data_IF_259681537525
#
_entry.id   IF_259681537525
#
_cell.length_a   1.000
_cell.length_b   1.000
_cell.length_c   1.000
_cell.angle_alpha   90.00
_cell.angle_beta   90.00
_cell.angle_gamma   90.00
#
_symmetry.space_group_name_H-M   'P 1'
#
loop_
_entity.id
_entity.type
_entity.pdbx_description
1 polymer ?
#
# COMPACT_ATOMS: atom_id res chain seq x y z
N UNK A 1 -9.95 -80.81 3.31
CA UNK A 1 -8.74 -80.07 3.40
C UNK A 1 -8.79 -78.42 2.62
N UNK A 2 -8.63 -77.39 3.16
CA UNK A 2 -8.76 -76.11 2.35
C UNK A 2 -9.86 -75.16 2.44
N UNK A 3 -9.64 -74.55 3.99
CA UNK A 3 -10.37 -73.54 3.92
C UNK A 3 -9.30 -72.36 4.63
N UNK A 4 -8.56 -71.98 4.19
CA UNK A 4 -8.03 -70.63 5.47
C UNK A 4 -7.27 -69.28 4.53
N UNK A 5 -7.61 -69.26 3.49
CA UNK A 5 -6.85 -67.93 2.72
C UNK A 5 -6.99 -66.86 2.78
N UNK A 6 -8.78 -66.70 3.10
CA UNK A 6 -9.42 -65.22 3.23
C UNK A 6 -9.28 -63.95 3.63
N UNK A 7 -8.05 -64.43 5.18
CA UNK A 7 -8.13 -63.16 5.87
C UNK A 7 -6.44 -62.60 5.93
N UNK A 8 -5.95 -62.35 4.52
CA UNK A 8 -4.65 -61.43 5.03
C UNK A 8 -4.39 -60.52 3.47
N UNK A 9 -5.81 -59.10 4.22
CA UNK A 9 -5.36 -58.10 3.46
C UNK A 9 -6.26 -57.17 3.96
N UNK A 10 -7.15 -57.11 4.72
CA UNK A 10 -8.20 -55.75 4.96
C UNK A 10 -7.21 -54.42 5.99
N UNK A 11 -6.12 -54.96 6.84
CA UNK A 11 -5.74 -54.52 7.47
C UNK A 11 -4.80 -53.10 6.96
N UNK A 12 -4.07 -53.43 5.54
CA UNK A 12 -3.59 -52.41 4.92
C UNK A 12 -4.04 -50.89 4.21
N UNK A 13 -5.55 -51.63 4.03
CA UNK A 13 -6.41 -50.09 3.26
C UNK A 13 -6.95 -49.73 4.25
N UNK A 14 -7.19 -49.79 5.47
CA UNK A 14 -7.44 -48.41 6.76
C UNK A 14 -5.92 -47.37 6.79
N UNK A 15 -5.19 -47.86 6.87
CA UNK A 15 -4.10 -47.03 7.17
C UNK A 15 -3.60 -46.44 5.61
N UNK A 16 -3.85 -46.75 4.64
CA UNK A 16 -3.83 -45.84 3.34
C UNK A 16 -5.10 -45.16 3.31
N UNK A 17 -6.45 -45.46 3.73
CA UNK A 17 -7.44 -44.18 3.89
C UNK A 17 -7.12 -43.10 4.73
N UNK A 18 -6.67 -43.08 5.92
CA UNK A 18 -6.51 -42.36 6.85
C UNK A 18 -5.36 -41.61 6.48
N UNK A 19 -3.78 -42.14 5.89
CA UNK A 19 -3.29 -40.89 5.61
C UNK A 19 -3.54 -40.37 4.47
N UNK A 20 -4.81 -40.63 3.46
CA UNK A 20 -5.61 -40.21 2.03
C UNK A 20 -6.08 -39.21 2.65
N UNK A 21 -7.32 -39.35 3.61
CA UNK A 21 -8.24 -38.17 4.77
C UNK A 21 -7.37 -37.17 5.69
N UNK A 22 -6.06 -37.58 6.06
CA UNK A 22 -5.69 -36.56 6.77
C UNK A 22 -4.70 -35.44 5.64
N UNK A 23 -3.97 -35.60 4.28
CA UNK A 23 -4.21 -35.14 3.79
C UNK A 23 -4.53 -34.13 2.34
N UNK A 24 -5.86 -34.89 2.67
CA UNK A 24 -7.23 -34.36 2.08
C UNK A 24 -7.31 -32.92 2.84
N UNK A 25 -7.03 -33.08 4.12
CA UNK A 25 -7.61 -32.07 4.86
C UNK A 25 -7.00 -31.22 5.41
N UNK A 26 -5.77 -31.93 5.15
CA UNK A 26 -4.47 -30.43 5.33
C UNK A 26 -4.84 -29.36 4.29
N UNK A 27 -4.63 -30.23 2.66
CA UNK A 27 -4.99 -29.27 1.36
C UNK A 27 -6.07 -28.21 1.64
N UNK A 28 -7.20 -29.03 2.12
CA UNK A 28 -8.16 -28.39 2.71
C UNK A 28 -8.33 -26.95 3.30
N UNK A 29 -7.20 -27.13 4.58
CA UNK A 29 -6.60 -26.09 5.59
C UNK A 29 -6.23 -25.25 4.89
N UNK A 30 -4.96 -25.46 4.06
CA UNK A 30 -3.63 -25.04 3.76
C UNK A 30 -4.07 -23.59 2.22
N UNK A 31 -5.22 -24.06 1.85
CA UNK A 31 -6.10 -23.68 0.83
C UNK A 31 -7.25 -22.51 1.61
N UNK A 32 -7.80 -22.84 2.44
CA UNK A 32 -8.88 -22.18 3.16
C UNK A 32 -8.14 -20.89 3.46
N UNK A 33 -6.70 -21.12 4.44
CA UNK A 33 -5.72 -20.18 4.81
C UNK A 33 -5.41 -19.29 3.49
N UNK A 34 -4.62 -19.80 2.79
CA UNK A 34 -4.06 -18.75 1.79
C UNK A 34 -5.22 -18.24 1.20
N UNK A 35 -6.63 -18.80 1.12
CA UNK A 35 -7.28 -17.68 0.77
C UNK A 35 -7.68 -16.49 1.36
N UNK A 36 -8.21 -16.55 2.67
CA UNK A 36 -8.04 -15.43 3.28
C UNK A 36 -6.88 -14.18 3.60
N UNK A 37 -5.51 -14.86 3.30
CA UNK A 37 -4.47 -14.25 3.28
C UNK A 37 -4.39 -13.46 1.88
N UNK A 38 -5.04 -13.51 0.77
CA UNK A 38 -4.60 -13.08 -0.37
C UNK A 38 -5.58 -12.20 -0.60
N UNK A 39 -7.13 -12.68 0.15
CA UNK A 39 -8.38 -11.77 -0.03
C UNK A 39 -8.26 -10.47 1.10
N UNK A 40 -7.84 -10.89 2.43
CA UNK A 40 -8.06 -9.63 3.29
C UNK A 40 -6.57 -9.19 3.79
N UNK A 41 -5.56 -9.92 4.15
CA UNK A 41 -4.17 -9.76 4.55
C UNK A 41 -3.53 -8.84 3.69
N UNK A 42 -3.48 -9.24 2.19
CA UNK A 42 -2.94 -8.62 1.52
C UNK A 42 -3.27 -7.42 0.87
N UNK A 43 -4.01 -6.83 0.66
CA UNK A 43 -4.66 -5.39 0.88
C UNK A 43 -3.07 -4.92 1.06
N UNK A 44 -2.17 -3.79 0.51
CA UNK A 44 -1.28 -3.19 0.58
C UNK A 44 -2.22 -1.98 1.40
N UNK A 45 -2.24 -1.43 2.41
CA UNK A 45 -2.84 -0.32 3.54
C UNK A 45 -2.91 0.60 2.59
N UNK A 46 -3.09 1.84 3.29
CA UNK A 46 -3.85 2.78 2.16
C UNK A 46 -2.88 3.53 2.23
N UNK A 47 -2.46 3.57 0.71
CA UNK A 47 -1.06 4.46 0.38
C UNK A 47 -1.15 5.73 0.64
N UNK A 48 -0.45 6.17 1.31
CA UNK A 48 -0.78 8.23 1.32
C UNK A 48 -0.07 8.18 0.54
N UNK A 49 -1.28 8.97 -0.45
CA UNK A 49 -1.01 9.51 -1.75
C UNK A 49 -1.13 10.90 -1.70
N UNK A 50 -1.32 11.61 -1.68
CA UNK A 50 -2.12 13.29 -1.71
C UNK A 50 -1.61 13.77 -3.12
N UNK A 51 -2.86 13.38 -3.78
CA UNK A 51 -2.65 14.13 -5.61
C UNK A 51 -3.31 15.71 -5.25
N UNK A 52 -2.11 16.90 -5.48
CA UNK A 52 -2.46 18.02 -5.41
C UNK A 52 -2.26 18.96 -6.83
N UNK A 53 -2.95 19.70 -7.14
CA UNK A 53 -2.49 20.48 -8.47
C UNK A 53 -1.82 21.84 -7.56
N UNK A 54 -0.82 22.51 -7.81
CA UNK A 54 -0.06 23.72 -7.72
C UNK A 54 0.34 24.44 -8.99
N UNK A 55 0.03 25.30 -8.98
CA UNK A 55 0.48 26.54 -10.13
C UNK A 55 0.86 27.25 -9.76
N UNK A 56 2.14 27.18 -10.41
CA UNK A 56 3.57 28.52 -10.12
C UNK A 56 3.15 29.71 -10.90
N UNK A 57 3.16 31.28 -10.53
CA UNK A 57 3.29 32.21 -11.42
C UNK A 57 4.79 32.93 -10.85
N UNK A 58 5.25 33.85 -11.26
CA UNK A 58 6.21 34.88 -10.99
C UNK A 58 5.50 36.44 -11.48
N UNK A 59 5.72 37.05 -10.45
CA UNK A 59 4.78 38.56 -9.95
C UNK A 59 5.82 38.94 -9.31
N UNK A 60 5.95 40.20 -9.92
CA UNK A 60 6.95 41.16 -9.64
C UNK A 60 8.55 40.67 -9.07
N UNK A 61 8.64 40.05 -10.09
CA UNK A 61 9.84 38.74 -9.79
C UNK A 61 10.26 37.68 -8.91
N UNK A 62 9.07 37.37 -8.20
CA UNK A 62 9.34 36.56 -7.56
C UNK A 62 7.98 35.41 -7.55
N UNK A 63 8.58 34.24 -7.50
CA UNK A 63 7.62 32.86 -7.54
C UNK A 63 6.89 32.45 -6.51
N UNK A 64 5.54 32.97 -6.95
CA UNK A 64 4.57 32.43 -6.50
C UNK A 64 3.58 31.44 -6.56
N UNK A 65 3.05 30.20 -5.67
CA UNK A 65 2.18 28.99 -5.85
C UNK A 65 1.30 29.18 -5.76
N UNK A 66 0.51 28.78 -5.84
CA UNK A 66 -1.26 28.53 -5.26
C UNK A 66 -1.41 27.33 -5.34
N UNK A 67 -2.12 26.78 -4.66
CA UNK A 67 -2.55 25.50 -4.63
C UNK A 67 -4.03 25.17 -4.96
N UNK A 68 -4.51 24.63 -6.53
CA UNK A 68 -5.99 24.73 -6.97
C UNK A 68 -6.62 23.96 -6.78
N UNK A 69 -6.74 22.48 -6.44
CA UNK A 69 -7.01 21.38 -6.26
C UNK A 69 -6.38 20.54 -5.61
N UNK A 70 -7.11 19.22 -5.20
CA UNK A 70 -6.47 18.08 -4.25
C UNK A 70 -6.99 18.20 -2.92
N UNK A 71 -5.68 17.74 -2.00
CA UNK A 71 -5.74 18.01 -0.42
C UNK A 71 -5.52 19.19 0.13
N UNK A 72 -5.72 19.49 1.02
CA UNK A 72 -4.96 20.85 2.21
C UNK A 72 -3.33 20.21 2.44
N UNK A 73 -2.23 21.07 2.31
CA UNK A 73 -1.36 20.28 3.16
C UNK A 73 -1.08 20.30 4.34
N UNK A 74 0.09 19.64 5.11
CA UNK A 74 -0.01 19.73 6.27
C UNK A 74 1.39 20.89 6.58
N UNK A 75 1.05 21.09 8.00
CA UNK A 75 2.40 22.01 8.00
C UNK A 75 3.69 21.07 7.92
N UNK A 76 3.94 19.75 8.35
CA UNK A 76 4.89 18.51 8.07
C UNK A 76 5.23 18.67 6.29
N UNK A 77 4.46 18.66 5.71
CA UNK A 77 4.45 17.95 4.34
C UNK A 77 5.34 18.56 3.40
N UNK A 78 6.37 18.33 3.01
CA UNK A 78 7.92 18.20 2.26
C UNK A 78 7.61 18.37 0.91
N UNK A 79 8.10 19.61 0.45
CA UNK A 79 7.76 19.43 -1.47
C UNK A 79 9.56 19.98 -1.78
N UNK A 80 9.05 19.30 -2.89
CA UNK A 80 10.26 19.06 -3.61
C UNK A 80 10.30 20.12 -5.19
N UNK A 81 11.01 21.28 -5.21
CA UNK A 81 11.05 22.27 -6.24
C UNK A 81 12.32 22.44 -7.17
N UNK A 82 12.19 21.76 -8.17
CA UNK A 82 13.04 21.76 -8.86
C UNK A 82 13.35 23.23 -10.34
N UNK A 83 13.84 23.98 -10.11
CA UNK A 83 13.88 25.31 -10.92
C UNK A 83 14.88 24.72 -12.48
N UNK A 84 14.81 24.63 -12.94
CA UNK A 84 15.24 24.65 -14.90
C UNK A 84 16.31 23.35 -14.67
N UNK A 85 15.78 22.56 -14.03
CA UNK A 85 16.40 21.33 -14.04
C UNK A 85 17.53 21.15 -12.96
N UNK A 86 17.77 21.89 -12.59
CA UNK A 86 19.28 21.50 -11.76
C UNK A 86 18.69 22.39 -10.65
N UNK A 87 18.31 23.53 -10.19
CA UNK A 87 18.18 23.93 -8.57
C UNK A 87 17.06 23.45 -7.93
N UNK A 88 17.50 22.24 -6.77
CA UNK A 88 16.82 22.04 -6.44
C UNK A 88 16.51 22.43 -5.21
N UNK A 89 15.17 22.76 -4.41
CA UNK A 89 14.82 23.39 -3.11
C UNK A 89 14.08 22.19 -2.64
N UNK A 90 14.25 22.24 -1.19
CA UNK A 90 13.41 21.23 -0.58
C UNK A 90 12.66 22.79 0.60
N UNK A 91 11.30 22.45 0.89
CA UNK A 91 10.87 23.43 2.39
C UNK A 91 9.99 22.29 2.87
N UNK A 92 9.85 22.92 4.20
CA UNK A 92 7.88 22.31 4.60
C UNK A 92 7.39 23.17 4.35
N UNK A 93 6.05 23.17 3.99
CA UNK A 93 4.45 23.72 4.11
C UNK A 93 4.91 24.70 4.96
N UNK A 94 5.23 24.53 6.69
CA UNK A 94 4.96 25.10 7.27
C UNK A 94 5.76 26.06 7.63
N UNK A 95 6.78 26.41 7.01
CA UNK A 95 7.11 27.20 6.68
C UNK A 95 7.27 28.31 5.88
N UNK A 96 6.33 28.00 4.83
CA UNK A 96 5.79 29.10 3.19
C UNK A 96 4.29 29.65 3.65
N UNK A 97 3.55 28.74 4.72
CA UNK A 97 2.24 28.95 5.06
C UNK A 97 1.91 28.99 6.67
N UNK A 98 0.62 29.04 6.88
CA UNK A 98 0.03 29.41 7.97
C UNK A 98 -0.05 27.29 8.51
N UNK A 99 -0.36 27.03 9.39
CA UNK A 99 -0.61 25.67 9.85
C UNK A 99 -1.02 24.33 8.98
N UNK A 100 -1.54 24.41 8.00
CA UNK A 100 -2.05 23.94 6.58
C UNK A 100 -1.93 24.69 5.44
N UNK A 101 -1.92 24.73 4.29
CA UNK A 101 -1.78 25.62 3.07
C UNK A 101 -3.41 24.84 2.19
N UNK A 102 -4.21 25.40 2.26
CA UNK A 102 -5.28 25.17 1.59
C UNK A 102 -5.36 25.77 0.30
N UNK A 103 -6.44 25.06 -0.42
CA UNK A 103 -7.17 25.02 -2.10
C UNK A 103 -7.67 27.00 -1.97
N UNK A 104 -6.69 27.64 -3.05
CA UNK A 104 -7.00 28.91 -3.58
C UNK A 104 -5.67 29.84 -2.39
N UNK A 105 -5.15 29.14 -1.56
CA UNK A 105 -3.95 29.90 -0.63
C UNK A 105 -2.98 30.71 -1.52
N UNK A 106 -2.24 31.47 -1.37
CA UNK A 106 -1.22 31.63 -2.36
C UNK A 106 0.09 31.70 -1.45
N UNK A 107 1.20 30.91 -2.00
CA UNK A 107 2.28 31.35 -1.11
C UNK A 107 3.45 31.55 -1.81
N UNK A 108 4.21 32.52 -1.11
CA UNK A 108 5.51 32.89 -1.63
C UNK A 108 6.85 32.48 -1.36
N UNK A 109 7.42 31.48 -1.82
CA UNK A 109 8.57 31.20 -1.30
C UNK A 109 9.64 32.29 -1.29
N UNK A 110 10.19 31.98 -0.42
CA UNK A 110 11.64 32.96 0.10
C UNK A 110 12.63 32.60 -1.10
N UNK A 111 12.82 33.94 -1.57
CA UNK A 111 14.07 34.26 -2.56
C UNK A 111 15.40 34.70 -1.78
N UNK A 112 16.24 33.37 -1.80
CA UNK A 112 17.73 34.18 -1.58
C UNK A 112 18.34 35.26 -2.75
#
# INVERSE_FOLDING_TARGET
>A
MLRREFMKNSRKTGAVSEIVGEVLLLAIAVTSISVIYTQVLSTPGPVDITNVTIVGKIEDGRPIFELQRGESLGADTKIFLTLAGYDQREFLTGEISNPQWRIGEQVMLPVE
#
